data_IF_937367727085
#
_entry.id   IF_937367727085
#
_cell.length_a   1.000
_cell.length_b   1.000
_cell.length_c   1.000
_cell.angle_alpha   90.00
_cell.angle_beta   90.00
_cell.angle_gamma   90.00
#
_symmetry.space_group_name_H-M   'P 1'
#
loop_
_entity.id
_entity.type
_entity.pdbx_description
1 polymer ?
#
# COMPACT_ATOMS: atom_id res chain seq x y z
N UNK A 1 -49.39 -20.55 16.82
CA UNK A 1 -49.01 -19.94 15.67
C UNK A 1 -47.70 -19.28 17.06
N UNK A 2 -46.51 -20.08 17.09
CA UNK A 2 -45.27 -19.70 18.51
C UNK A 2 -43.90 -19.68 17.74
N UNK A 3 -43.39 -19.03 17.09
CA UNK A 3 -42.29 -18.68 16.63
C UNK A 3 -41.26 -19.15 17.77
N UNK A 4 -40.27 -20.32 17.24
CA UNK A 4 -39.11 -20.69 17.78
C UNK A 4 -37.84 -19.53 17.58
N UNK A 5 -37.06 -18.62 18.49
CA UNK A 5 -35.89 -18.10 17.83
C UNK A 5 -35.03 -19.12 18.02
N UNK A 6 -34.47 -18.71 16.64
CA UNK A 6 -33.11 -19.67 16.24
C UNK A 6 -31.75 -18.93 16.75
N UNK A 7 -31.26 -18.92 16.94
CA UNK A 7 -29.56 -17.93 17.44
C UNK A 7 -28.87 -19.20 16.69
N UNK A 8 -28.25 -18.55 15.69
CA UNK A 8 -27.45 -18.72 14.71
C UNK A 8 -25.82 -18.03 15.48
N UNK A 9 -25.57 -18.97 16.47
CA UNK A 9 -24.18 -19.30 16.84
C UNK A 9 -23.05 -19.77 15.94
N UNK A 10 -22.61 -18.88 14.63
CA UNK A 10 -21.78 -19.29 13.75
C UNK A 10 -20.21 -19.23 14.60
N UNK A 11 -19.67 -19.72 15.39
CA UNK A 11 -18.47 -20.55 15.85
C UNK A 11 -17.95 -20.39 14.75
N UNK A 12 -17.01 -19.88 14.01
CA UNK A 12 -15.85 -19.73 12.94
C UNK A 12 -14.79 -20.52 13.61
N UNK A 13 -14.22 -21.33 13.70
CA UNK A 13 -12.97 -21.11 14.67
C UNK A 13 -12.05 -20.23 14.24
N UNK A 14 -11.60 -19.16 14.55
CA UNK A 14 -9.84 -18.05 14.91
C UNK A 14 -8.79 -19.04 14.23
N UNK A 15 -8.96 -20.18 13.63
CA UNK A 15 -7.76 -20.96 13.76
C UNK A 15 -7.57 -20.86 12.15
N UNK A 16 -7.89 -20.66 11.33
CA UNK A 16 -7.91 -20.67 9.91
C UNK A 16 -7.78 -19.48 8.63
N UNK A 17 -7.45 -18.30 10.06
CA UNK A 17 -7.36 -17.12 9.30
C UNK A 17 -5.80 -17.26 8.60
N UNK A 18 -5.89 -16.82 6.96
CA UNK A 18 -4.47 -16.95 6.13
C UNK A 18 -3.50 -15.74 7.78
N UNK A 19 -2.16 -16.52 7.60
CA UNK A 19 -1.46 -15.68 8.44
C UNK A 19 -1.27 -14.12 7.95
N UNK A 20 -1.39 -13.61 9.13
CA UNK A 20 -1.27 -11.93 9.02
C UNK A 20 -0.66 -11.39 7.57
N UNK A 21 -1.91 -10.62 6.67
CA UNK A 21 -1.22 -10.17 5.18
C UNK A 21 0.09 -9.70 5.60
N UNK A 22 1.30 -10.48 4.60
CA UNK A 22 2.74 -10.03 4.46
C UNK A 22 2.96 -8.69 4.82
N UNK A 23 3.07 -7.99 5.64
CA UNK A 23 3.61 -6.19 6.15
C UNK A 23 4.12 -6.00 4.89
N UNK A 24 3.62 -5.53 3.75
CA UNK A 24 4.99 -5.24 2.70
C UNK A 24 4.83 -3.95 2.09
N UNK A 25 6.14 -3.10 2.35
CA UNK A 25 6.20 -1.47 2.29
C UNK A 25 7.24 -1.27 0.69
N UNK A 26 6.95 -0.50 -0.19
CA UNK A 26 7.68 -0.67 -1.34
C UNK A 26 8.63 0.64 -1.29
N UNK A 27 9.99 1.11 -1.87
CA UNK A 27 10.75 1.78 -2.24
C UNK A 27 11.24 1.97 -3.66
N UNK A 28 10.33 3.63 -4.33
CA UNK A 28 10.62 3.73 -5.31
C UNK A 28 11.93 4.67 -5.45
N UNK A 29 13.32 4.58 -5.64
CA UNK A 29 14.58 5.40 -6.14
C UNK A 29 14.51 5.44 -7.29
N UNK A 30 14.70 6.83 -7.24
CA UNK A 30 15.04 8.04 -8.40
C UNK A 30 14.27 7.41 -9.68
N UNK A 31 12.99 7.58 -9.64
CA UNK A 31 12.10 6.85 -10.91
C UNK A 31 11.48 8.34 -11.69
N UNK A 32 12.75 8.47 -12.40
CA UNK A 32 12.49 9.77 -13.80
C UNK A 32 10.69 9.91 -14.36
N UNK A 33 10.34 8.22 -14.62
CA UNK A 33 8.73 8.17 -15.48
C UNK A 33 7.85 8.60 -14.71
N UNK A 34 6.84 9.95 -14.33
CA UNK A 34 6.02 10.14 -13.86
C UNK A 34 4.75 8.85 -14.03
N UNK A 35 4.87 8.53 -15.24
CA UNK A 35 3.85 7.67 -15.62
C UNK A 35 4.28 5.98 -14.97
N UNK A 36 5.31 6.04 -15.21
CA UNK A 36 5.86 5.05 -14.43
C UNK A 36 5.76 4.81 -13.00
N UNK A 37 5.57 6.01 -12.40
CA UNK A 37 5.18 5.98 -10.79
C UNK A 37 3.93 6.01 -10.77
N UNK A 38 2.88 6.57 -11.62
CA UNK A 38 1.97 6.34 -11.10
C UNK A 38 1.06 4.53 -11.90
N UNK A 39 1.74 3.90 -12.62
CA UNK A 39 1.59 2.57 -13.01
C UNK A 39 2.07 1.87 -11.65
N UNK A 40 3.27 2.31 -10.77
CA UNK A 40 3.10 1.37 -9.69
C UNK A 40 2.66 1.58 -8.81
N UNK A 41 1.76 3.07 -8.53
CA UNK A 41 0.90 3.39 -7.57
C UNK A 41 -0.42 2.39 -7.52
N UNK A 42 -0.71 2.40 -8.75
CA UNK A 42 -1.68 1.41 -8.87
C UNK A 42 -1.47 0.45 -8.90
N UNK A 43 -0.26 -0.80 -9.48
CA UNK A 43 0.14 -1.76 -9.07
C UNK A 43 -0.05 -2.15 -7.70
N UNK A 44 0.61 -1.06 -6.66
CA UNK A 44 0.74 -1.53 -5.42
C UNK A 44 -0.45 -1.53 -4.34
N UNK A 45 -1.27 -0.57 -5.24
CA UNK A 45 -2.68 -0.15 -4.71
C UNK A 45 -3.69 -2.02 -5.15
N UNK A 46 -3.63 -2.51 -5.90
CA UNK A 46 -4.12 -3.62 -6.58
C UNK A 46 -3.55 -4.79 -5.64
N UNK A 47 -2.02 -5.01 -5.06
CA UNK A 47 -1.27 -5.75 -4.11
C UNK A 47 -1.12 -5.83 -3.10
N UNK A 48 -2.21 -4.91 -2.44
CA UNK A 48 -2.28 -4.73 -0.83
C UNK A 48 -0.96 -4.26 -0.58
N UNK A 49 -0.18 -3.34 -0.62
CA UNK A 49 1.03 -3.25 0.01
C UNK A 49 0.84 -1.86 0.91
N UNK A 50 1.71 -1.58 2.23
CA UNK A 50 0.49 -1.01 3.01
C UNK A 50 1.17 0.33 2.84
N UNK A 51 2.25 0.55 2.07
CA UNK A 51 3.41 1.87 2.08
C UNK A 51 4.24 2.40 1.18
N UNK A 52 4.19 3.10 0.30
CA UNK A 52 4.73 4.01 -0.18
C UNK A 52 6.15 4.88 -0.27
N UNK A 53 7.52 4.84 -0.16
CA UNK A 53 8.62 5.42 0.11
C UNK A 53 9.48 5.70 -1.71
N UNK A 54 9.11 7.27 -1.38
CA UNK A 54 9.11 8.01 -2.89
C UNK A 54 10.65 8.72 -3.03
N UNK A 55 11.59 8.34 -2.74
CA UNK A 55 13.14 8.35 -2.61
C UNK A 55 13.79 9.84 -3.78
N UNK A 56 14.27 10.41 -3.61
CA UNK A 56 15.23 11.33 -4.65
C UNK A 56 14.30 12.19 -5.57
N UNK A 57 14.70 11.61 -6.88
CA UNK A 57 13.47 12.67 -7.83
C UNK A 57 12.67 11.88 -8.28
N UNK A 58 11.79 11.11 -7.40
CA UNK A 58 10.89 10.13 -7.87
C UNK A 58 9.68 11.35 -7.83
N UNK A 59 8.74 11.69 -8.76
CA UNK A 59 7.57 12.49 -8.78
C UNK A 59 6.53 11.93 -7.53
N UNK A 60 5.99 12.52 -6.34
CA UNK A 60 4.65 12.41 -5.63
C UNK A 60 3.68 12.42 -6.18
N UNK A 61 2.45 11.93 -5.72
CA UNK A 61 0.70 12.16 -5.86
C UNK A 61 0.62 13.56 -6.69
N UNK A 62 0.93 14.71 -5.70
CA UNK A 62 0.93 15.91 -5.99
C UNK A 62 1.43 16.47 -7.79
N UNK A 63 2.12 15.59 -8.48
CA UNK A 63 2.93 15.68 -9.63
C UNK A 63 1.13 15.42 -10.86
N UNK A 64 0.88 16.55 -11.54
CA UNK A 64 -0.56 16.36 -12.03
C UNK A 64 -0.67 14.86 -13.18
N UNK A 65 0.46 15.23 -13.63
CA UNK A 65 0.65 13.97 -14.71
C UNK A 65 0.56 12.34 -14.54
N UNK A 66 0.75 11.99 -13.12
CA UNK A 66 0.62 10.68 -12.64
C UNK A 66 -0.61 10.47 -12.15
N UNK A 67 -1.50 11.16 -12.06
CA UNK A 67 -3.07 10.66 -12.08
C UNK A 67 -3.34 9.92 -13.48
N UNK A 68 -3.10 10.31 -14.35
CA UNK A 68 -3.22 9.37 -15.57
C UNK A 68 -2.89 7.80 -15.89
N UNK A 69 -2.12 7.85 -14.86
CA UNK A 69 -1.45 6.12 -14.71
C UNK A 69 -1.84 5.98 -13.79
N UNK A 70 -1.85 6.32 -12.26
CA UNK A 70 -2.07 6.09 -11.15
C UNK A 70 -3.85 5.45 -10.89
N UNK A 71 -5.17 6.32 -12.08
CA UNK A 71 -6.12 6.10 -11.63
C UNK A 71 -7.13 5.95 -10.71
N UNK A 72 -6.64 6.70 -9.49
CA UNK A 72 -7.25 6.78 -8.10
C UNK A 72 -6.44 6.50 -7.26
N UNK A 73 -5.54 5.19 -7.55
CA UNK A 73 -4.65 4.62 -6.48
C UNK A 73 -3.34 5.50 -5.66
N UNK A 74 -3.33 6.67 -5.97
CA UNK A 74 -2.50 7.56 -5.58
C UNK A 74 -3.08 8.32 -4.59
N UNK A 75 -5.03 7.79 -4.16
CA UNK A 75 -5.63 8.72 -2.77
C UNK A 75 -5.78 7.47 -1.74
N UNK A 76 -5.30 6.20 -2.13
CA UNK A 76 -5.87 5.42 -1.43
C UNK A 76 -4.35 4.77 -0.76
N UNK A 77 -3.65 4.56 -1.29
CA UNK A 77 -2.40 4.12 -0.94
C UNK A 77 -1.67 4.87 0.17
N UNK A 78 -1.42 4.71 1.37
CA UNK A 78 -0.20 5.62 2.09
C UNK A 78 1.26 5.97 1.24
N UNK A 79 1.64 7.06 1.02
CA UNK A 79 2.81 7.47 0.85
C UNK A 79 4.35 8.30 1.87
N UNK A 80 5.32 8.21 1.62
CA UNK A 80 6.41 9.33 2.12
C UNK A 80 7.35 9.78 0.93
N UNK A 81 7.80 11.01 1.22
CA UNK A 81 9.32 11.23 0.39
C UNK A 81 10.03 11.62 0.98
N UNK A 82 11.25 11.38 0.59
CA UNK A 82 12.72 11.58 0.75
C UNK A 82 13.66 11.32 -0.13
N UNK A 83 14.15 12.51 0.60
CA UNK A 83 15.90 12.61 -0.23
C UNK A 83 16.81 11.47 -0.78
N UNK A 84 16.95 10.49 0.17
CA UNK A 84 17.67 9.82 -0.13
C UNK A 84 16.98 8.41 0.30
N UNK A 85 17.79 7.54 -0.82
CA UNK A 85 16.70 6.11 -0.69
C UNK A 85 17.82 5.37 -0.03
N UNK A 86 19.01 5.23 0.11
CA UNK A 86 19.62 4.54 0.98
C UNK A 86 19.71 4.82 2.35
N UNK A 87 19.60 5.99 3.06
CA UNK A 87 19.34 6.61 4.35
C UNK A 87 18.12 6.21 4.75
N UNK A 88 16.80 6.19 3.94
CA UNK A 88 15.82 5.83 3.92
C UNK A 88 15.58 4.28 3.99
N UNK A 89 16.20 3.39 3.34
CA UNK A 89 16.44 1.85 3.40
C UNK A 89 17.10 1.36 4.84
N UNK A 90 18.10 2.05 5.32
CA UNK A 90 18.63 1.98 6.44
C UNK A 90 17.89 2.78 7.65
N UNK A 91 17.27 3.79 7.61
CA UNK A 91 16.28 4.51 8.64
C UNK A 91 15.02 3.20 8.81
N UNK A 92 14.61 2.90 7.53
CA UNK A 92 13.40 1.56 8.10
C UNK A 92 13.71 0.36 8.43
N UNK A 93 15.02 -0.26 8.25
CA UNK A 93 15.42 -1.27 8.64
C UNK A 93 15.45 -1.31 10.03
N UNK A 94 15.66 0.03 10.93
CA UNK A 94 15.84 0.30 12.42
C UNK A 94 14.59 0.29 12.64
N UNK A 95 13.51 0.69 12.01
CA UNK A 95 11.83 0.78 12.46
C UNK A 95 11.02 -0.96 12.87
N UNK A 96 11.61 -2.04 11.96
CA UNK A 96 11.24 -2.90 12.57
C UNK A 96 12.11 -3.68 13.60
#
# INVERSE_FOLDING_TARGET
VTAVPTTHNSGLPSADLPPDPCHLEVLLDNIRSVYNVGAMFRTADGAGVAHLHLCGITAPPTHPKLAKTALGAESNLPWTQWRNGVETAVSLQQQQ
#
